data_IF_546852503459
#
_entry.id   IF_546852503459
#
_cell.length_a   1.000
_cell.length_b   1.000
_cell.length_c   1.000
_cell.angle_alpha   90.00
_cell.angle_beta   90.00
_cell.angle_gamma   90.00
#
_symmetry.space_group_name_H-M   'P 1'
#
loop_
_entity.id
_entity.type
_entity.pdbx_description
1 polymer ?
#
# COMPACT_ATOMS: atom_id res chain seq x y z
N UNK A 1 26.66 16.10 3.01
CA UNK A 1 27.08 17.06 1.83
C UNK A 1 26.20 16.57 0.71
N UNK A 2 25.39 17.27 -0.08
CA UNK A 2 24.59 17.03 -1.58
C UNK A 2 24.83 17.68 -2.64
N UNK A 3 24.24 16.90 -4.07
CA UNK A 3 24.91 17.76 -5.41
C UNK A 3 23.71 18.20 -5.99
N UNK A 4 23.03 19.12 -5.48
CA UNK A 4 21.60 19.58 -5.41
C UNK A 4 21.97 20.67 -6.86
N UNK A 5 22.99 20.93 -7.78
CA UNK A 5 23.06 21.25 -9.03
C UNK A 5 22.62 19.67 -10.17
N UNK A 6 23.02 18.32 -9.59
CA UNK A 6 23.49 17.60 -10.19
C UNK A 6 21.82 17.23 -11.08
N UNK A 7 21.86 17.03 -12.96
CA UNK A 7 20.91 16.34 -13.32
C UNK A 7 20.71 15.34 -14.15
N UNK A 8 21.71 14.54 -14.01
CA UNK A 8 21.95 13.22 -14.55
C UNK A 8 23.28 12.73 -13.63
N UNK A 9 22.63 11.43 -13.86
CA UNK A 9 23.72 10.71 -12.85
C UNK A 9 23.65 9.10 -13.29
N UNK A 10 24.92 8.97 -13.78
CA UNK A 10 24.89 7.84 -14.63
C UNK A 10 26.00 6.88 -13.71
N UNK A 11 24.96 5.50 -13.33
CA UNK A 11 25.73 4.31 -12.07
C UNK A 11 25.34 3.10 -13.27
N UNK A 12 25.21 2.87 -13.78
CA UNK A 12 25.01 1.76 -15.37
C UNK A 12 26.11 0.90 -15.55
N UNK A 13 25.88 -0.19 -15.59
CA UNK A 13 27.34 -1.44 -16.09
C UNK A 13 28.32 -1.25 -14.65
N UNK A 14 27.84 -1.23 -13.54
CA UNK A 14 28.34 -1.35 -12.31
C UNK A 14 28.27 -2.59 -11.91
N UNK A 15 28.40 -3.22 -10.44
CA UNK A 15 28.19 -3.92 -9.14
C UNK A 15 27.74 -3.12 -8.13
N UNK A 16 26.25 -2.48 -8.14
CA UNK A 16 25.31 -2.08 -6.93
C UNK A 16 24.72 -3.40 -7.26
N UNK A 17 24.59 -3.71 -5.59
CA UNK A 17 23.15 -4.52 -5.13
C UNK A 17 22.09 -4.25 -4.56
N UNK A 18 22.65 -3.05 -4.03
CA UNK A 18 21.34 -2.09 -3.10
C UNK A 18 21.36 -0.56 -3.12
N UNK A 19 20.18 -0.46 -2.95
CA UNK A 19 20.16 1.33 -3.16
C UNK A 19 19.58 1.51 -1.88
N UNK A 20 19.94 2.12 -0.72
CA UNK A 20 20.04 2.62 0.91
C UNK A 20 19.16 3.59 0.68
N UNK A 21 18.12 3.57 1.69
CA UNK A 21 17.28 4.46 1.74
C UNK A 21 17.62 5.98 1.46
N UNK A 22 17.30 6.75 1.17
CA UNK A 22 17.35 8.47 1.06
C UNK A 22 19.17 8.35 0.57
N UNK A 23 19.19 6.98 -0.19
CA UNK A 23 20.60 7.51 -1.30
C UNK A 23 20.71 8.98 -1.80
N UNK A 24 19.47 9.51 -2.89
CA UNK A 24 19.44 10.24 -3.75
C UNK A 24 18.74 12.07 -3.28
N UNK A 25 18.40 11.68 -2.00
CA UNK A 25 17.89 12.38 -1.26
C UNK A 25 17.58 13.70 -1.25
N UNK A 26 19.30 14.45 -1.47
CA UNK A 26 19.60 15.96 -1.53
C UNK A 26 20.11 15.92 -3.07
N UNK A 27 19.48 15.13 -3.72
CA UNK A 27 19.53 15.83 -5.78
C UNK A 27 18.35 16.18 -5.89
N UNK A 28 17.59 17.11 -5.68
CA UNK A 28 16.43 17.63 -5.83
C UNK A 28 16.48 18.31 -7.33
N UNK A 29 17.74 18.39 -8.04
CA UNK A 29 17.57 18.68 -9.89
C UNK A 29 17.88 17.64 -10.44
N UNK A 30 17.99 16.32 -9.84
CA UNK A 30 17.97 15.05 -10.45
C UNK A 30 17.17 15.20 -11.66
N UNK A 31 17.60 14.59 -13.03
CA UNK A 31 16.59 14.48 -13.83
C UNK A 31 16.43 13.41 -14.43
N UNK A 32 17.42 12.57 -15.13
CA UNK A 32 17.59 11.23 -15.38
C UNK A 32 18.35 10.67 -14.32
N UNK A 33 18.04 9.29 -14.16
CA UNK A 33 18.87 8.87 -12.96
C UNK A 33 19.18 7.11 -13.81
N UNK A 34 20.53 6.67 -14.33
CA UNK A 34 20.89 5.01 -15.03
C UNK A 34 21.72 4.44 -14.32
N UNK A 35 20.64 3.44 -13.78
CA UNK A 35 21.48 1.93 -12.73
C UNK A 35 20.96 0.96 -13.85
N UNK A 36 21.00 1.24 -15.06
CA UNK A 36 20.60 -0.22 -15.66
C UNK A 36 22.07 -1.20 -15.61
N UNK A 37 21.71 -2.60 -16.45
CA UNK A 37 22.86 -3.52 -16.04
C UNK A 37 24.21 -3.42 -14.89
N UNK A 38 23.38 -3.77 -13.33
CA UNK A 38 23.76 -3.50 -12.25
C UNK A 38 23.29 -4.99 -11.03
N UNK A 39 23.96 -5.23 -10.17
CA UNK A 39 23.46 -6.30 -9.31
C UNK A 39 22.36 -5.97 -8.37
N UNK A 40 21.08 -5.60 -8.38
CA UNK A 40 19.89 -4.67 -7.51
C UNK A 40 18.73 -6.09 -7.49
N UNK A 41 18.72 -6.53 -6.23
CA UNK A 41 18.06 -7.08 -6.44
C UNK A 41 16.79 -7.25 -5.58
N UNK A 42 16.37 -5.53 -4.54
CA UNK A 42 15.48 -5.34 -4.08
C UNK A 42 15.46 -3.93 -3.80
N UNK A 43 14.38 -3.20 -4.24
CA UNK A 43 14.28 -1.49 -4.22
C UNK A 43 14.05 -1.08 -3.07
N UNK A 44 14.40 -0.81 -1.76
CA UNK A 44 14.32 -0.40 -0.20
C UNK A 44 12.75 0.96 -0.61
N UNK A 45 12.67 0.94 0.46
CA UNK A 45 11.70 1.93 1.33
C UNK A 45 12.25 3.07 0.75
N UNK A 46 12.01 4.00 0.09
CA UNK A 46 12.65 5.60 0.00
C UNK A 46 13.43 5.95 -0.52
N UNK A 47 14.35 4.72 -1.40
CA UNK A 47 15.03 4.86 -2.63
C UNK A 47 15.49 5.54 -3.41
N UNK A 48 14.26 6.29 -3.62
CA UNK A 48 13.92 7.77 -4.85
C UNK A 48 12.50 8.58 -3.91
N UNK A 49 12.92 9.10 -3.21
CA UNK A 49 12.13 9.59 -2.48
C UNK A 49 12.72 11.19 -2.37
N UNK A 50 11.82 11.96 -2.41
CA UNK A 50 12.16 13.83 -2.72
C UNK A 50 12.98 14.08 -3.69
N UNK A 51 12.70 13.60 -5.00
CA UNK A 51 13.37 14.04 -6.18
C UNK A 51 12.30 14.56 -7.12
N UNK A 52 11.44 15.61 -6.82
CA UNK A 52 10.99 16.18 -7.72
C UNK A 52 10.76 16.88 -9.30
N UNK A 53 12.17 16.62 -9.44
CA UNK A 53 12.52 17.05 -11.11
C UNK A 53 12.75 15.77 -12.10
N UNK A 54 12.55 14.47 -11.21
CA UNK A 54 13.18 13.15 -11.77
C UNK A 54 12.27 12.63 -12.99
N UNK A 55 12.75 12.52 -13.96
CA UNK A 55 11.61 12.27 -15.01
C UNK A 55 11.90 10.69 -15.81
N UNK A 56 13.12 10.37 -15.32
CA UNK A 56 13.61 9.06 -16.19
C UNK A 56 14.48 8.18 -14.98
N UNK A 57 14.23 6.53 -15.16
CA UNK A 57 14.41 5.88 -14.30
C UNK A 57 14.88 4.66 -15.21
N UNK A 58 16.46 4.24 -15.25
CA UNK A 58 16.34 3.25 -15.88
C UNK A 58 16.90 2.36 -14.95
N UNK A 59 16.69 1.08 -14.80
CA UNK A 59 16.33 -0.04 -14.19
C UNK A 59 17.05 -1.23 -14.46
N UNK A 60 16.89 -1.36 -15.52
CA UNK A 60 16.63 -2.78 -16.74
C UNK A 60 17.63 -3.38 -16.47
N UNK A 61 17.89 -4.77 -16.86
CA UNK A 61 19.00 -5.78 -17.02
C UNK A 61 19.43 -5.71 -15.52
N UNK A 62 18.63 -5.93 -14.50
CA UNK A 62 19.09 -6.01 -12.98
C UNK A 62 18.74 -7.21 -12.53
N UNK A 63 18.20 -7.56 -10.73
CA UNK A 63 17.95 -8.76 -10.72
C UNK A 63 17.24 -8.83 -9.91
N UNK A 64 16.40 -7.62 -9.79
CA UNK A 64 15.16 -6.79 -9.09
C UNK A 64 14.06 -7.65 -9.20
N UNK A 65 13.96 -8.69 -7.84
CA UNK A 65 12.67 -9.24 -7.63
C UNK A 65 11.78 -8.77 -6.81
N UNK A 66 11.77 -8.03 -5.84
CA UNK A 66 11.01 -7.17 -4.90
C UNK A 66 11.07 -5.62 -5.13
N UNK A 67 10.19 -5.18 -5.07
CA UNK A 67 10.11 -3.81 -4.45
C UNK A 67 9.05 -3.35 -3.37
N UNK A 68 10.12 -2.75 -2.13
CA UNK A 68 9.23 -2.37 -1.68
C UNK A 68 8.40 -1.38 -1.34
N UNK A 69 7.16 -1.37 -0.39
CA UNK A 69 6.38 0.15 0.01
C UNK A 69 7.07 1.75 0.22
N UNK A 70 6.13 2.29 -0.48
CA UNK A 70 6.93 3.47 -0.88
C UNK A 70 8.79 3.67 -1.66
N UNK A 71 9.10 3.06 -2.22
CA UNK A 71 9.97 2.90 -2.86
C UNK A 71 10.11 4.06 -3.85
N UNK A 72 9.40 4.57 -4.44
CA UNK A 72 8.69 5.28 -5.90
C UNK A 72 8.11 6.49 -4.88
N UNK A 73 7.88 6.76 -3.48
CA UNK A 73 6.99 7.51 -2.62
C UNK A 73 7.18 8.85 -3.42
N UNK A 74 6.53 9.92 -3.48
CA UNK A 74 6.47 11.29 -4.50
C UNK A 74 7.24 11.60 -5.60
N UNK A 75 7.44 10.59 -6.37
CA UNK A 75 7.71 11.10 -7.85
C UNK A 75 6.68 11.73 -8.65
N UNK A 76 6.57 12.42 -8.64
CA UNK A 76 5.39 13.55 -8.94
C UNK A 76 5.66 14.12 -10.61
N UNK A 77 6.70 13.94 -11.01
CA UNK A 77 7.46 14.33 -12.13
C UNK A 77 7.86 13.15 -12.96
N UNK A 78 7.48 12.02 -12.79
CA UNK A 78 7.70 10.65 -13.32
C UNK A 78 7.76 10.59 -14.66
N UNK A 79 8.05 10.40 -15.73
CA UNK A 79 7.82 10.11 -17.15
C UNK A 79 7.74 8.87 -17.43
N UNK A 80 9.17 8.06 -16.71
CA UNK A 80 9.50 6.98 -17.09
C UNK A 80 9.68 6.02 -16.38
N UNK A 81 9.59 4.81 -16.52
CA UNK A 81 9.98 3.71 -15.12
C UNK A 81 10.78 1.89 -15.94
N UNK A 82 11.88 1.86 -16.15
CA UNK A 82 12.18 0.92 -17.23
C UNK A 82 12.81 -0.32 -15.88
N UNK A 83 11.65 -1.27 -16.36
CA UNK A 83 12.95 -2.50 -15.11
C UNK A 83 12.54 -3.43 -15.95
N UNK A 84 12.87 -3.78 -17.28
CA UNK A 84 12.71 -4.51 -17.81
C UNK A 84 13.91 -5.53 -17.78
N UNK A 85 13.48 -6.83 -17.84
CA UNK A 85 15.01 -7.59 -17.82
C UNK A 85 15.12 -7.68 -16.45
N UNK A 86 14.04 -7.63 -15.88
CA UNK A 86 14.13 -7.88 -14.36
C UNK A 86 13.76 -9.15 -13.89
N UNK A 87 13.22 -9.83 -12.50
CA UNK A 87 13.01 -10.67 -12.08
C UNK A 87 11.81 -10.59 -11.09
N UNK A 88 11.00 -9.67 -11.55
CA UNK A 88 10.00 -9.38 -10.68
C UNK A 88 9.07 -10.02 -10.04
N UNK A 89 8.88 -10.07 -9.12
CA UNK A 89 7.89 -11.46 -8.23
C UNK A 89 6.57 -10.44 -8.25
N UNK A 90 5.75 -10.88 -9.13
CA UNK A 90 4.10 -10.51 -9.17
C UNK A 90 2.92 -11.23 -8.30
N UNK A 91 3.85 -11.21 -7.07
CA UNK A 91 2.92 -12.17 -5.99
C UNK A 91 2.46 -10.65 -5.20
N UNK A 92 1.89 -10.91 -3.98
CA UNK A 92 1.37 -10.05 -3.00
C UNK A 92 2.36 -8.91 -2.80
N UNK A 93 3.55 -9.50 -3.04
CA UNK A 93 4.17 -8.11 -2.48
C UNK A 93 3.97 -6.71 -3.59
N UNK A 94 3.83 -7.30 -4.41
CA UNK A 94 3.97 -6.22 -5.33
C UNK A 94 3.21 -5.63 -5.42
N UNK A 95 1.83 -5.36 -4.82
CA UNK A 95 0.58 -4.66 -4.50
C UNK A 95 0.66 -3.17 -3.95
N UNK A 96 1.80 -2.60 -3.62
CA UNK A 96 2.14 -1.18 -3.22
C UNK A 96 2.59 -0.77 -4.59
N UNK A 97 3.49 -1.35 -5.34
CA UNK A 97 4.17 -0.77 -6.67
C UNK A 97 2.78 -1.11 -7.52
N UNK A 98 2.38 -2.05 -7.54
CA UNK A 98 1.07 -1.79 -8.84
C UNK A 98 0.09 -1.02 -8.52
N UNK A 99 -0.34 -0.85 -7.10
CA UNK A 99 -1.37 0.36 -7.26
C UNK A 99 -0.99 1.63 -6.88
N UNK A 100 0.75 1.85 -7.33
CA UNK A 100 1.29 3.12 -7.25
C UNK A 100 1.00 3.72 -8.64
N UNK A 101 1.59 2.64 -9.48
CA UNK A 101 1.60 2.31 -10.71
C UNK A 101 0.66 3.13 -11.41
N UNK A 102 -0.59 2.22 -11.45
CA UNK A 102 -1.49 2.38 -11.87
C UNK A 102 -2.47 3.63 -11.88
N UNK A 103 -2.37 3.99 -10.38
CA UNK A 103 -2.77 5.23 -10.27
C UNK A 103 -2.10 6.91 -11.04
N UNK A 104 -0.75 5.85 -12.25
CA UNK A 104 -0.15 7.43 -12.88
C UNK A 104 -0.28 6.47 -14.02
N UNK A 105 -0.87 6.54 -14.72
CA UNK A 105 -1.44 5.88 -16.53
C UNK A 105 -0.48 6.86 -17.07
N UNK A 106 0.25 7.91 -16.80
CA UNK A 106 1.47 8.69 -17.74
C UNK A 106 2.66 7.87 -17.72
N UNK A 107 2.56 6.99 -16.92
CA UNK A 107 4.26 6.55 -16.55
C UNK A 107 4.38 5.43 -17.55
N UNK A 108 5.33 5.89 -18.65
CA UNK A 108 5.69 4.98 -19.30
C UNK A 108 6.37 3.70 -18.93
N UNK A 109 6.04 2.34 -19.01
CA UNK A 109 6.45 0.85 -18.53
C UNK A 109 6.52 -0.12 -19.34
N UNK A 110 7.00 -0.89 -19.66
CA UNK A 110 6.66 -2.10 -20.20
C UNK A 110 7.35 -3.11 -19.75
N UNK A 111 7.26 -2.94 -17.84
CA UNK A 111 7.82 -4.34 -17.73
C UNK A 111 6.97 -5.01 -17.61
N UNK A 112 7.34 -6.63 -17.01
CA UNK A 112 7.00 -8.13 -17.31
C UNK A 112 7.80 -8.52 -15.54
N UNK A 113 6.42 -9.35 -15.15
CA UNK A 113 7.08 -10.24 -14.11
C UNK A 113 7.47 -11.41 -14.57
N UNK A 114 8.30 -12.22 -13.62
CA UNK A 114 8.79 -12.87 -14.11
C UNK A 114 8.17 -14.54 -14.90
N UNK A 115 6.94 -14.44 -14.74
CA UNK A 115 6.16 -15.25 -15.55
C UNK A 115 5.86 -14.50 -16.76
N UNK A 116 6.58 -13.25 -16.83
CA UNK A 116 6.05 -12.61 -18.42
C UNK A 116 4.65 -11.34 -18.54
N UNK A 117 4.31 -11.63 -17.80
CA UNK A 117 2.74 -10.78 -17.93
C UNK A 117 3.27 -9.64 -17.03
N UNK A 118 2.64 -8.61 -18.18
CA UNK A 118 3.05 -7.12 -17.79
C UNK A 118 2.27 -6.45 -16.67
N UNK A 119 3.04 -6.03 -15.55
CA UNK A 119 2.93 -5.69 -14.27
C UNK A 119 1.72 -4.62 -14.74
N UNK A 120 1.09 -3.79 -15.72
CA UNK A 120 -0.08 -3.12 -15.81
C UNK A 120 -1.15 -3.77 -15.80
N UNK A 121 -0.97 -5.15 -16.74
CA UNK A 121 -1.88 -5.93 -16.46
C UNK A 121 -2.43 -7.19 -15.38
N UNK A 122 -1.79 -6.68 -14.54
CA UNK A 122 -1.98 -7.77 -13.13
C UNK A 122 -3.40 -7.22 -13.17
N UNK A 123 -4.05 -8.79 -12.54
CA UNK A 123 -5.77 -8.67 -12.44
C UNK A 123 -5.61 -8.54 -10.44
N UNK A 124 -6.53 -7.61 -10.38
CA UNK A 124 -6.92 -7.61 -8.63
C UNK A 124 -7.22 -8.90 -8.13
N UNK A 125 -7.48 -10.04 -8.89
CA UNK A 125 -7.59 -11.51 -8.32
C UNK A 125 -6.23 -12.06 -8.25
N UNK A 126 -5.38 -11.93 -8.47
CA UNK A 126 -4.15 -12.41 -8.07
C UNK A 126 -3.37 -11.57 -6.87
N UNK A 127 -3.61 -10.56 -7.11
CA UNK A 127 -3.71 -9.61 -5.56
C UNK A 127 -4.92 -9.73 -4.25
N UNK A 128 -6.08 -10.11 -4.59
CA UNK A 128 -6.47 -10.52 -3.43
C UNK A 128 -6.34 -11.90 -3.33
N UNK A 129 -5.39 -12.65 -3.46
CA UNK A 129 -5.39 -14.02 -2.75
C UNK A 129 -4.28 -13.53 -1.70
N UNK A 130 -4.44 -12.69 -1.45
CA UNK A 130 -3.09 -12.30 -0.93
C UNK A 130 -2.70 -12.64 0.85
N UNK A 131 -1.77 -13.31 1.12
CA UNK A 131 -1.52 -13.41 2.51
C UNK A 131 -1.39 -12.05 3.40
N UNK A 132 -2.11 -12.80 4.67
CA UNK A 132 -1.93 -11.83 5.68
C UNK A 132 -0.40 -10.75 6.21
N UNK A 133 0.55 -11.42 5.42
CA UNK A 133 1.95 -10.24 5.48
C UNK A 133 2.38 -8.92 4.90
N UNK A 134 0.93 -9.34 3.58
CA UNK A 134 1.01 -7.84 2.78
C UNK A 134 -0.08 -7.56 2.93
N UNK A 135 -1.01 -7.83 3.85
CA UNK A 135 -2.69 -7.36 3.98
C UNK A 135 -2.07 -6.61 5.43
N UNK A 136 -2.90 -5.17 5.61
CA UNK A 136 -2.65 -4.49 7.13
C UNK A 136 -2.94 -5.81 7.75
N UNK A 137 -2.38 -5.58 9.26
CA UNK A 137 -2.84 -6.81 9.97
C UNK A 137 -4.23 -6.57 10.32
N UNK A 138 -4.87 -7.70 9.85
CA UNK A 138 -6.45 -7.31 10.28
C UNK A 138 -6.73 -8.28 11.33
N UNK A 139 -7.28 -7.57 12.29
CA UNK A 139 -7.59 -7.88 14.01
C UNK A 139 -8.82 -9.14 13.71
N UNK A 140 -9.25 -9.54 15.04
CA UNK A 140 -10.32 -10.35 15.53
C UNK A 140 -10.98 -11.21 13.84
N UNK A 141 -9.99 -12.08 13.55
CA UNK A 141 -10.46 -12.81 12.17
C UNK A 141 -11.27 -12.02 10.87
N UNK A 142 -10.84 -10.74 10.99
CA UNK A 142 -11.29 -10.21 9.74
C UNK A 142 -9.93 -10.68 8.33
N UNK A 143 -10.45 -10.63 7.18
CA UNK A 143 -9.85 -11.50 5.89
C UNK A 143 -9.84 -10.26 4.99
N UNK A 144 -8.09 -10.55 4.29
CA UNK A 144 -7.78 -9.50 3.67
C UNK A 144 -8.61 -9.54 2.38
N UNK A 145 -8.79 -8.33 1.63
CA UNK A 145 -9.51 -8.22 0.13
C UNK A 145 -9.28 -6.78 -0.49
N UNK A 146 -9.48 -6.92 -1.13
CA UNK A 146 -9.30 -5.17 -2.35
C UNK A 146 -10.90 -4.52 -2.50
N UNK A 147 -10.64 -3.44 -1.99
CA UNK A 147 -11.61 -1.91 -2.80
C UNK A 147 -10.88 -1.19 -3.75
N UNK A 148 -11.39 -1.69 -4.86
CA UNK A 148 -10.43 -0.46 -6.07
C UNK A 148 -8.94 -1.41 -6.15
N UNK A 149 -7.65 0.20 -5.82
CA UNK A 149 -6.78 -0.32 -6.10
C UNK A 149 -5.94 0.05 -4.34
N UNK A 150 -6.86 -0.97 -3.33
CA UNK A 150 -6.34 -0.39 -1.32
C UNK A 150 -6.42 -2.04 -1.26
N UNK A 151 -5.88 -2.29 -0.37
CA UNK A 151 -5.50 -3.38 0.51
C UNK A 151 -6.88 -3.13 1.20
N UNK A 152 -7.46 -3.84 2.11
CA UNK A 152 -8.44 -3.61 3.32
C UNK A 152 -8.42 -4.67 3.90
N UNK A 153 -8.81 -4.76 5.28
CA UNK A 153 -9.67 -5.95 6.17
C UNK A 153 -11.01 -5.66 5.89
N UNK A 154 -11.72 -6.85 5.41
CA UNK A 154 -12.84 -7.29 5.69
C UNK A 154 -12.78 -7.62 6.50
N UNK A 155 -14.08 -6.74 7.42
CA UNK A 155 -14.43 -7.14 9.43
C UNK A 155 -15.55 -8.08 8.76
N UNK A 156 -15.59 -9.10 10.07
CA UNK A 156 -16.70 -10.10 10.34
C UNK A 156 -17.40 -9.59 11.73
N UNK A 157 -18.47 -9.63 11.45
CA UNK A 157 -19.38 -9.86 13.00
C UNK A 157 -19.45 -8.45 13.73
N UNK A 158 -19.36 -7.81 14.20
CA UNK A 158 -18.95 -6.96 15.38
C UNK A 158 -17.98 -5.57 14.93
N UNK A 159 -16.82 -6.06 13.86
CA UNK A 159 -15.67 -5.29 14.11
C UNK A 159 -15.71 -4.36 12.62
N UNK A 160 -14.87 -3.64 13.21
CA UNK A 160 -14.73 -1.94 12.48
C UNK A 160 -13.76 -1.29 12.51
N UNK A 161 -13.12 -0.64 11.68
CA UNK A 161 -12.24 0.23 11.61
C UNK A 161 -10.89 -0.31 10.18
N UNK A 162 -10.47 0.37 9.92
CA UNK A 162 -9.16 0.12 8.59
C UNK A 162 -8.42 -1.52 8.74
N UNK A 163 -8.54 -1.88 9.87
CA UNK A 163 -7.64 -3.08 10.19
C UNK A 163 -8.52 -4.22 11.16
N UNK A 164 -10.06 -3.55 11.36
CA UNK A 164 -10.98 -4.52 11.98
C UNK A 164 -10.36 -4.70 13.79
N UNK A 165 -10.08 -3.68 14.04
CA UNK A 165 -9.55 -3.41 15.38
C UNK A 165 -10.37 -2.40 16.69
N UNK A 166 -11.35 -1.95 15.98
CA UNK A 166 -12.84 -1.23 16.48
C UNK A 166 -14.07 -2.44 16.83
N UNK A 167 -15.19 -2.08 17.51
CA UNK A 167 -15.77 -2.67 17.40
C UNK A 167 -16.91 -1.58 17.08
N UNK A 168 -17.69 -2.01 16.65
CA UNK A 168 -19.30 -1.62 15.91
C UNK A 168 -20.11 -1.22 17.17
N UNK A 169 -19.88 -1.70 19.15
CA UNK A 169 -20.66 -1.34 20.23
C UNK A 169 -19.55 -2.01 20.89
N UNK A 170 -19.67 -1.41 21.91
CA UNK A 170 -19.14 -1.82 23.29
C UNK A 170 -20.46 -1.42 24.32
N UNK A 171 -20.50 -1.94 25.32
CA UNK A 171 -21.46 -2.10 26.46
C UNK A 171 -21.10 -0.65 27.21
N UNK A 172 -20.51 -0.47 27.12
CA UNK A 172 -20.29 0.90 28.02
C UNK A 172 -20.73 2.38 27.20
N UNK A 173 -21.18 2.41 25.54
CA UNK A 173 -21.62 3.27 24.86
C UNK A 173 -23.20 3.32 25.29
N UNK A 174 -23.50 2.16 25.78
CA UNK A 174 -25.43 2.06 26.34
C UNK A 174 -25.62 1.92 27.79
N UNK A 175 -23.98 2.99 28.21
CA UNK A 175 -24.58 3.58 29.66
C UNK A 175 -25.49 2.31 30.41
N UNK A 176 -26.52 2.23 30.72
CA UNK A 176 -26.77 1.03 31.98
C UNK A 176 -27.46 -0.23 31.16
N UNK A 177 -26.98 -0.37 29.86
CA UNK A 177 -27.94 -1.45 28.93
C UNK A 177 -26.23 -2.42 28.53
N UNK A 178 -26.83 -3.17 27.91
CA UNK A 178 -25.75 -4.49 27.03
C UNK A 178 -25.84 -4.10 25.49
N UNK A 179 -24.96 -4.17 24.98
CA UNK A 179 -24.72 -3.45 23.75
C UNK A 179 -24.73 -4.97 22.74
N UNK A 180 -25.62 -4.69 22.22
CA UNK A 180 -25.70 -5.93 21.16
C UNK A 180 -26.20 -5.44 19.27
N UNK A 181 -25.44 -6.30 18.66
CA UNK A 181 -26.03 -5.82 16.64
C UNK A 181 -26.94 -6.35 16.28
N UNK A 182 -27.94 -5.96 15.88
CA UNK A 182 -29.06 -5.98 15.37
C UNK A 182 -29.39 -7.03 14.44
N UNK A 183 -29.95 -8.15 14.20
CA UNK A 183 -29.20 -9.51 12.95
C UNK A 183 -30.09 -9.19 11.88
N UNK A 184 -30.65 -8.60 11.61
CA UNK A 184 -31.64 -7.75 11.01
C UNK A 184 -31.02 -6.79 9.52
N UNK A 185 -30.62 -5.76 10.52
CA UNK A 185 -29.90 -4.63 10.11
C UNK A 185 -27.92 -4.63 9.99
N UNK A 186 -27.67 -5.41 11.08
CA UNK A 186 -26.28 -5.58 11.59
C UNK A 186 -26.29 -3.90 11.97
N UNK A 187 -26.90 -3.45 12.76
CA UNK A 187 -26.73 -2.11 13.42
C UNK A 187 -26.69 -2.29 15.04
N UNK A 188 -25.66 -1.27 15.67
CA UNK A 188 -25.24 -1.32 16.85
C UNK A 188 -26.76 -1.24 17.91
N UNK A 189 -27.26 -1.27 18.86
CA UNK A 189 -27.99 -0.95 19.59
C UNK A 189 -27.99 -1.60 20.99
N UNK A 190 -28.74 -0.58 22.08
CA UNK A 190 -28.92 -0.75 23.32
C UNK A 190 -29.96 -1.76 23.72
N UNK A 191 -29.32 -2.79 24.64
CA UNK A 191 -30.57 -3.31 25.28
C UNK A 191 -30.76 -2.75 26.38
N UNK A 192 -31.52 -2.22 27.55
CA UNK A 192 -31.77 -1.18 28.22
C UNK A 192 -31.99 -2.14 29.36
N UNK A 193 -31.25 -2.56 30.47
CA UNK A 193 -31.93 -3.29 31.60
C UNK A 193 -33.09 -2.66 32.45
N UNK A 194 -34.07 -3.52 33.18
CA UNK A 194 -35.09 -3.17 33.48
C UNK A 194 -34.88 -1.85 34.53
N UNK A 195 -36.02 -1.04 34.47
CA UNK A 195 -36.01 0.23 34.29
C UNK A 195 -35.43 1.36 33.54
N UNK A 196 -34.79 1.25 32.64
CA UNK A 196 -34.17 2.26 31.79
C UNK A 196 -34.78 2.08 30.08
N UNK A 197 -34.71 2.98 29.18
CA UNK A 197 -35.08 2.90 28.55
C UNK A 197 -33.94 4.06 27.37
N UNK A 198 -34.49 3.50 26.16
CA UNK A 198 -33.78 4.70 24.96
C UNK A 198 -34.83 5.15 23.95
N UNK A 199 -34.36 6.61 24.16
CA UNK A 199 -35.37 7.05 23.03
C UNK A 199 -34.29 7.53 21.72
N UNK A 200 -35.12 6.99 20.34
CA UNK A 200 -34.72 7.17 19.46
C UNK A 200 -34.24 8.64 18.76
N UNK A 201 -33.34 9.34 17.84
CA UNK A 201 -32.02 7.94 17.81
C UNK A 201 -30.61 7.66 18.86
N UNK A 202 -30.55 8.35 19.62
CA UNK A 202 -30.07 7.87 20.63
C UNK A 202 -30.30 6.49 21.22
N UNK A 203 -28.72 5.96 21.11
CA UNK A 203 -28.49 4.68 21.44
C UNK A 203 -28.30 4.62 22.80
N UNK A 204 -27.86 5.49 24.23
CA UNK A 204 -27.88 5.57 25.23
C UNK A 204 -28.92 5.26 26.38
N UNK A 205 -29.08 4.59 26.59
CA UNK A 205 -29.65 3.77 27.93
C UNK A 205 -30.34 5.22 29.68
N UNK A 206 -31.02 5.20 29.11
CA UNK A 206 -31.40 6.47 30.22
C UNK A 206 -32.49 5.68 31.42
N UNK A 207 -32.81 6.53 32.77
CA UNK A 207 -33.50 6.40 33.46
C UNK A 207 -34.43 7.41 33.02
N UNK A 208 -35.98 6.55 33.51
CA UNK A 208 -37.28 7.25 33.23
C UNK A 208 -37.36 8.43 34.28
#
# INVERSE_FOLDING_TARGET
MGLPSLRYLYLNHNKIRSLESNTFVNMSKLYRLYLHTNEISTIEPFSFTNLPSLRYIHLYGNNISHIEEHAFGNLTSLSTLDLTGNQLNCDCSIFPFWSWLIKRSSIGTSSKCSNGTLVTSLQPAVLETCHPDNCPQCFNGGKCGAMGYELICDCIGQWTGTFCQETQCTSYDCGFGDCYIDPVNGTAQCLCRDRYVNYCPGTLCYFY
#
